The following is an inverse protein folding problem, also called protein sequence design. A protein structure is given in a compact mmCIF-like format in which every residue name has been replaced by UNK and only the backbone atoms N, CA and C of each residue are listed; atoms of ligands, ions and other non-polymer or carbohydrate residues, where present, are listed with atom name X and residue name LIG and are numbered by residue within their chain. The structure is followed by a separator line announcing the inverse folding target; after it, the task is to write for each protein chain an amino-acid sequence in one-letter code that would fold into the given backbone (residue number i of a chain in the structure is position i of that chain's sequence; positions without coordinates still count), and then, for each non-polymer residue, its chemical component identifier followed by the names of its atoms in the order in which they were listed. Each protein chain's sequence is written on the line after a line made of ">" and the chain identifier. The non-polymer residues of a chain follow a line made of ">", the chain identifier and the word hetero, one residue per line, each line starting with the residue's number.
data_IF_279475588191
#
_entry.id   IF_279475588191
#
_cell.length_a   1.000
_cell.length_b   1.000
_cell.length_c   1.000
_cell.angle_alpha   90.00
_cell.angle_beta   90.00
_cell.angle_gamma   90.00
#
_symmetry.space_group_name_H-M   'P 1'
#
loop_
_entity.id
_entity.type
_entity.pdbx_description
1 polymer ?
#
# COMPACT_ATOMS: atom_id res chain seq x y z
N UNK A 1 23.24 -5.93 14.65
CA UNK A 1 24.53 -5.01 14.91
C UNK A 1 25.71 -5.61 15.13
N UNK A 2 25.64 -5.95 16.67
CA UNK A 2 26.73 -6.87 17.11
C UNK A 2 27.16 -8.09 16.47
N UNK A 3 25.85 -8.60 15.70
CA UNK A 3 26.33 -9.90 14.70
C UNK A 3 26.93 -10.01 13.72
N UNK A 4 26.89 -8.61 12.96
CA UNK A 4 27.52 -8.16 12.19
C UNK A 4 29.19 -7.96 12.30
N UNK A 5 29.74 -7.81 13.09
CA UNK A 5 30.61 -7.49 13.60
C UNK A 5 31.62 -8.74 13.87
N UNK A 6 30.77 -9.52 14.63
CA UNK A 6 31.05 -10.71 15.02
C UNK A 6 31.35 -11.73 14.09
N UNK A 7 30.88 -11.55 12.95
CA UNK A 7 30.77 -13.14 11.81
C UNK A 7 29.56 -13.80 12.34
N UNK A 8 28.68 -13.81 13.30
CA UNK A 8 28.18 -14.50 14.30
C UNK A 8 26.36 -14.79 12.61
N UNK A 9 25.78 -15.49 12.86
CA UNK A 9 24.41 -15.67 11.75
C UNK A 9 23.45 -14.59 12.68
N UNK A 10 22.43 -13.91 11.47
CA UNK A 10 21.74 -12.76 12.36
C UNK A 10 20.43 -13.47 13.30
N UNK A 11 20.25 -13.54 14.49
CA UNK A 11 19.80 -13.85 14.93
C UNK A 11 18.20 -12.92 14.83
N UNK A 12 17.15 -14.01 15.11
CA UNK A 12 15.81 -12.78 15.27
C UNK A 12 14.73 -13.63 16.01
N UNK A 13 14.11 -12.67 16.63
CA UNK A 13 13.34 -13.03 17.37
C UNK A 13 12.12 -14.15 17.22
N UNK A 14 11.85 -15.28 17.35
CA UNK A 14 10.58 -16.23 16.84
C UNK A 14 9.25 -15.45 16.98
N UNK A 15 8.70 -15.03 16.32
CA UNK A 15 7.38 -14.24 16.25
C UNK A 15 6.70 -15.47 17.23
N UNK A 16 6.45 -16.15 16.84
CA UNK A 16 5.51 -17.62 17.13
C UNK A 16 5.53 -17.60 18.79
N UNK A 17 7.09 -17.94 18.89
CA UNK A 17 7.39 -18.09 20.58
C UNK A 17 6.86 -16.79 21.38
N UNK A 18 7.02 -15.57 20.53
CA UNK A 18 6.87 -13.87 21.67
C UNK A 18 5.40 -13.93 21.51
N UNK A 19 4.71 -14.20 20.43
CA UNK A 19 2.93 -14.41 20.98
C UNK A 19 2.50 -14.79 21.64
N UNK A 20 3.00 -16.74 21.98
CA UNK A 20 2.91 -17.89 22.60
C UNK A 20 3.13 -17.42 24.01
N UNK A 21 4.52 -16.39 24.70
CA UNK A 21 4.66 -16.32 25.78
C UNK A 21 3.71 -14.74 26.09
N UNK A 22 3.84 -13.84 25.12
CA UNK A 22 2.20 -12.82 25.46
C UNK A 22 1.17 -13.02 25.90
N UNK A 23 0.59 -14.51 25.44
CA UNK A 23 -0.62 -14.60 25.14
C UNK A 23 -0.75 -15.43 26.49
N UNK A 24 0.53 -16.03 27.39
CA UNK A 24 0.41 -16.65 28.64
C UNK A 24 0.59 -15.66 29.21
N UNK A 25 1.24 -14.26 29.11
CA UNK A 25 0.39 -13.05 30.59
C UNK A 25 2.10 -12.22 30.84
N UNK A 26 3.13 -12.87 29.62
CA UNK A 26 4.61 -12.71 29.95
C UNK A 26 5.11 -10.93 29.78
N UNK A 27 5.25 -10.61 30.50
CA UNK A 27 5.90 -8.87 30.68
C UNK A 27 7.16 -8.48 30.20
N UNK A 28 7.66 -9.23 31.30
CA UNK A 28 9.15 -9.04 30.96
C UNK A 28 10.27 -10.10 29.93
N UNK A 29 11.56 -9.59 29.15
CA UNK A 29 12.20 -10.95 28.64
C UNK A 29 12.63 -11.92 29.74
N UNK A 30 12.51 -11.87 30.76
CA UNK A 30 13.06 -12.92 31.71
C UNK A 30 11.90 -14.63 31.49
N UNK A 31 11.01 -14.27 31.32
CA UNK A 31 9.87 -15.13 30.52
C UNK A 31 10.95 -15.78 29.36
N UNK A 32 11.36 -15.65 28.53
CA UNK A 32 11.57 -16.07 27.34
C UNK A 32 13.37 -16.35 28.15
N UNK A 33 13.81 -16.17 28.74
CA UNK A 33 15.05 -16.65 29.30
C UNK A 33 14.40 -17.57 30.26
N UNK A 34 13.44 -18.13 31.19
CA UNK A 34 12.94 -19.17 31.40
C UNK A 34 12.80 -20.49 30.65
N UNK A 35 11.93 -19.78 29.49
CA UNK A 35 11.55 -20.61 28.43
C UNK A 35 12.52 -20.89 28.21
N UNK A 36 13.63 -20.76 27.71
CA UNK A 36 15.40 -21.39 27.03
C UNK A 36 15.75 -22.21 28.21
N UNK A 37 15.90 -22.13 29.26
CA UNK A 37 16.32 -22.73 30.66
C UNK A 37 15.50 -23.97 30.46
N UNK A 38 14.17 -24.39 30.36
CA UNK A 38 13.53 -24.89 30.05
C UNK A 38 13.23 -26.27 29.36
N UNK A 39 13.51 -25.24 28.19
CA UNK A 39 13.96 -26.02 26.81
C UNK A 39 15.08 -26.73 26.37
N UNK A 40 15.99 -25.64 27.09
CA UNK A 40 17.68 -26.75 27.14
C UNK A 40 17.64 -28.06 27.91
N UNK A 41 17.04 -27.77 29.39
CA UNK A 41 16.85 -28.98 30.46
C UNK A 41 15.81 -29.90 29.56
N UNK A 42 14.85 -30.10 28.90
CA UNK A 42 13.73 -30.86 28.33
C UNK A 42 14.50 -31.74 27.09
N UNK A 43 15.18 -30.86 26.33
CA UNK A 43 16.02 -31.22 25.03
C UNK A 43 17.05 -32.11 25.89
N UNK A 44 17.99 -31.67 26.69
CA UNK A 44 19.02 -32.41 27.71
C UNK A 44 18.85 -34.11 28.14
N UNK A 45 16.91 -33.89 28.85
CA UNK A 45 17.03 -35.08 29.50
C UNK A 45 15.84 -35.69 29.35
N UNK A 46 15.34 -35.35 28.32
CA UNK A 46 14.19 -35.88 27.59
C UNK A 46 14.28 -36.19 25.95
N UNK A 47 15.05 -36.03 25.10
CA UNK A 47 15.58 -35.98 24.00
C UNK A 47 14.78 -37.22 23.71
N UNK A 48 15.19 -38.37 24.36
CA UNK A 48 14.85 -40.12 23.91
C UNK A 48 13.66 -40.22 23.83
N UNK A 49 12.38 -39.47 24.47
CA UNK A 49 11.34 -39.30 24.58
C UNK A 49 10.62 -38.94 23.07
N UNK A 50 11.46 -37.92 22.53
CA UNK A 50 10.78 -37.61 21.37
C UNK A 50 11.14 -38.01 20.06
N UNK A 51 12.06 -39.38 20.59
CA UNK A 51 12.48 -39.85 19.02
C UNK A 51 11.11 -40.57 18.80
N UNK A 52 9.93 -41.22 19.59
CA UNK A 52 9.09 -41.89 18.98
C UNK A 52 7.75 -41.23 18.50
N UNK A 53 8.14 -40.04 18.81
CA UNK A 53 6.83 -38.88 18.54
C UNK A 53 6.54 -38.57 16.52
N UNK A 54 5.82 -39.10 16.29
CA UNK A 54 5.37 -39.04 14.76
C UNK A 54 5.94 -37.71 14.18
N UNK A 55 6.49 -37.69 13.27
CA UNK A 55 6.32 -35.87 12.34
C UNK A 55 5.31 -35.39 12.09
N UNK A 56 4.02 -36.22 11.37
CA UNK A 56 2.35 -35.95 11.51
C UNK A 56 1.67 -35.22 12.60
N UNK A 57 2.38 -35.65 14.34
CA UNK A 57 2.04 -35.09 15.25
C UNK A 57 2.30 -33.53 15.00
N UNK A 58 3.41 -33.71 15.15
CA UNK A 58 4.58 -32.72 14.89
C UNK A 58 3.91 -31.36 14.34
N UNK A 59 3.68 -32.03 13.23
CA UNK A 59 3.27 -31.16 11.72
C UNK A 59 1.57 -30.79 12.31
N UNK A 60 0.92 -31.66 12.90
CA UNK A 60 -0.42 -30.82 13.25
C UNK A 60 -0.84 -30.06 14.43
N UNK A 61 0.21 -30.13 15.58
CA UNK A 61 0.19 -28.99 16.61
C UNK A 61 0.64 -28.04 15.80
N UNK A 62 1.94 -27.49 14.77
CA UNK A 62 2.33 -26.19 14.50
C UNK A 62 1.04 -25.88 13.62
N UNK A 63 0.28 -26.74 13.06
CA UNK A 63 -0.89 -25.68 12.21
C UNK A 63 -2.00 -25.63 12.89
N UNK A 64 -1.92 -25.86 14.16
CA UNK A 64 -2.99 -25.82 15.18
C UNK A 64 -2.71 -24.16 15.88
N UNK A 65 -1.74 -24.27 16.20
CA UNK A 65 -1.02 -23.36 16.52
C UNK A 65 -0.77 -21.75 16.56
N UNK A 66 -0.60 -22.57 15.11
CA UNK A 66 -1.02 -21.46 13.94
C UNK A 66 -2.10 -20.72 13.00
N UNK A 67 -2.73 -21.90 13.06
CA UNK A 67 -4.66 -21.65 12.87
C UNK A 67 -5.41 -20.33 13.77
N UNK A 68 -4.46 -19.86 14.85
CA UNK A 68 -5.09 -19.21 15.62
C UNK A 68 -4.21 -17.51 15.25
N UNK A 69 -3.59 -17.65 14.38
CA UNK A 69 -3.13 -16.38 13.59
C UNK A 69 -3.69 -16.04 12.34
N UNK A 70 -4.49 -16.85 11.89
CA UNK A 70 -5.51 -16.67 10.77
C UNK A 70 -6.75 -15.22 10.80
N UNK A 71 -6.38 -13.95 10.72
CA UNK A 71 -7.34 -13.07 10.87
C UNK A 71 -7.85 -12.79 9.88
N UNK A 72 -9.61 -13.45 9.46
CA UNK A 72 -10.00 -13.86 8.60
C UNK A 72 -11.03 -12.68 8.78
N UNK A 73 -11.21 -11.74 9.54
CA UNK A 73 -12.30 -10.98 9.78
C UNK A 73 -10.96 -9.73 8.96
N UNK A 74 -9.95 -9.66 8.91
CA UNK A 74 -9.08 -8.73 8.34
C UNK A 74 -9.48 -9.13 6.47
N UNK A 75 -9.18 -10.14 6.48
CA UNK A 75 -9.57 -11.00 5.25
C UNK A 75 -10.85 -10.46 4.41
N UNK A 76 -12.26 -10.12 5.35
CA UNK A 76 -13.69 -10.11 4.76
C UNK A 76 -13.65 -8.49 4.92
N UNK A 77 -13.03 -7.64 5.82
CA UNK A 77 -12.82 -6.16 5.29
C UNK A 77 -12.15 -6.25 4.17
N UNK A 78 -10.96 -6.34 4.15
CA UNK A 78 -10.35 -6.20 2.89
C UNK A 78 -11.34 -6.57 1.32
N UNK A 79 -12.12 -7.41 1.12
CA UNK A 79 -12.46 -7.71 0.55
C UNK A 79 -13.79 -6.94 0.22
N UNK A 80 -14.22 -6.44 1.10
CA UNK A 80 -15.58 -5.18 0.95
C UNK A 80 -14.94 -3.95 0.39
N UNK A 81 -13.58 -3.48 1.28
CA UNK A 81 -13.08 -2.29 1.33
C UNK A 81 -12.30 -2.10 -0.05
N UNK A 82 -11.38 -3.15 -0.24
CA UNK A 82 -10.83 -2.98 -1.72
C UNK A 82 -10.51 -4.34 -1.94
N UNK A 83 -10.96 -4.86 -3.30
CA UNK A 83 -10.75 -6.20 -3.76
C UNK A 83 -8.85 -6.17 -4.25
N UNK A 84 -8.40 -5.27 -4.73
CA UNK A 84 -6.91 -5.45 -5.10
C UNK A 84 -6.29 -5.51 -3.72
N UNK A 85 -6.26 -5.18 -2.45
CA UNK A 85 -6.04 -5.17 -1.65
C UNK A 85 -6.00 -6.98 -1.01
N UNK A 86 -7.17 -7.54 -1.51
CA UNK A 86 -7.78 -8.75 -1.07
C UNK A 86 -6.85 -9.63 -2.01
N UNK A 87 -6.88 -9.19 -3.02
CA UNK A 87 -6.30 -10.31 -3.99
C UNK A 87 -5.13 -10.41 -3.60
N UNK A 88 -4.19 -9.30 -3.43
CA UNK A 88 -2.41 -9.80 -2.63
C UNK A 88 -2.50 -10.21 -1.90
N UNK A 89 -3.11 -10.16 -0.65
CA UNK A 89 -3.23 -10.78 0.30
C UNK A 89 -3.37 -12.47 0.28
N UNK A 90 -4.75 -12.81 -0.29
CA UNK A 90 -4.53 -14.02 -0.87
C UNK A 90 -3.53 -14.83 -1.80
N UNK A 91 -2.74 -14.01 -2.64
CA UNK A 91 -2.23 -14.40 -3.95
C UNK A 91 -0.63 -14.54 -3.27
N UNK A 92 -0.67 -13.80 -1.74
CA UNK A 92 0.68 -13.77 -1.00
C UNK A 92 0.23 -15.23 -0.44
N UNK A 93 -0.51 -15.59 0.20
CA UNK A 93 -0.71 -16.90 0.95
C UNK A 93 -0.47 -18.15 0.32
N UNK A 94 -1.40 -17.71 -0.65
CA UNK A 94 -1.32 -18.82 -1.81
C UNK A 94 0.29 -19.36 -2.13
N UNK A 95 0.60 -17.92 -2.44
CA UNK A 95 2.28 -18.20 -3.29
C UNK A 95 3.55 -19.04 -1.99
N UNK A 96 2.94 -18.56 -0.61
CA UNK A 96 3.97 -19.02 0.72
C UNK A 96 3.29 -20.63 0.55
N UNK A 97 2.58 -20.86 0.41
CA UNK A 97 1.90 -22.44 0.12
C UNK A 97 2.46 -23.32 -0.76
N UNK A 98 2.51 -22.86 -2.27
CA UNK A 98 2.67 -22.99 -3.63
C UNK A 98 4.46 -23.00 -3.45
N UNK A 99 4.48 -22.31 -3.29
CA UNK A 99 5.95 -21.30 -3.63
C UNK A 99 7.08 -21.63 -2.59
N UNK A 100 6.60 -21.82 -1.42
CA UNK A 100 7.48 -21.30 -0.29
C UNK A 100 7.68 -20.31 0.64
N UNK A 101 7.99 -20.33 1.41
CA UNK A 101 8.17 -18.77 1.98
C UNK A 101 8.78 -17.46 1.41
N UNK A 102 9.83 -17.99 0.89
CA UNK A 102 10.47 -16.73 0.36
C UNK A 102 10.05 -16.35 -1.12
N UNK A 103 9.86 -17.07 -1.85
CA UNK A 103 9.37 -16.89 -2.84
C UNK A 103 7.76 -16.36 -2.79
N UNK A 104 6.58 -16.62 -1.87
CA UNK A 104 5.61 -16.28 -1.78
C UNK A 104 5.89 -14.67 -0.98
N UNK A 105 6.76 -14.33 -0.11
CA UNK A 105 6.59 -13.21 0.72
C UNK A 105 7.43 -11.91 -0.78
N UNK A 106 8.45 -12.41 -1.41
CA UNK A 106 8.93 -11.59 -2.97
C UNK A 106 7.69 -11.29 -3.36
N UNK A 107 6.95 -12.64 -4.22
CA UNK A 107 5.61 -12.26 -5.15
C UNK A 107 4.63 -11.33 -4.65
N UNK A 108 4.28 -11.14 -2.65
CA UNK A 108 3.31 -10.48 -2.17
C UNK A 108 4.28 -9.03 -1.96
N UNK A 109 5.43 -8.94 -2.33
CA UNK A 109 6.17 -7.50 -1.93
C UNK A 109 5.71 -6.94 -3.49
N UNK A 110 6.00 -7.69 -4.27
CA UNK A 110 6.10 -7.32 -6.10
C UNK A 110 4.79 -7.10 -6.10
N UNK A 111 3.65 -7.81 -5.47
CA UNK A 111 2.27 -7.27 -6.06
C UNK A 111 1.73 -6.11 -5.26
N UNK A 112 2.01 -5.76 -4.07
CA UNK A 112 1.62 -4.73 -3.19
C UNK A 112 2.15 -3.33 -4.00
N UNK A 113 3.67 -3.58 -3.88
CA UNK A 113 4.30 -2.39 -4.92
C UNK A 113 3.49 -2.11 -6.37
N UNK A 114 3.10 -3.13 -7.03
CA UNK A 114 2.38 -2.89 -8.42
C UNK A 114 0.90 -2.77 -8.18
N UNK A 115 0.14 -2.85 -7.22
CA UNK A 115 -0.91 -2.22 -6.62
C UNK A 115 -0.92 -0.15 -6.22
N UNK A 116 -0.19 -0.79 -5.64
CA UNK A 116 0.53 1.35 -5.23
C UNK A 116 0.84 1.97 -6.43
N UNK A 117 1.78 1.43 -7.51
CA UNK A 117 2.33 2.36 -8.46
C UNK A 117 0.99 2.42 -9.21
N UNK A 118 0.63 1.80 -9.75
CA UNK A 118 -0.90 1.70 -10.40
C UNK A 118 -1.92 2.32 -9.94
N UNK A 119 -2.13 2.28 -8.59
CA UNK A 119 -3.14 3.28 -8.04
C UNK A 119 -2.78 5.00 -8.11
N UNK A 120 -1.27 5.10 -7.96
CA UNK A 120 -0.55 6.27 -7.97
C UNK A 120 -0.60 6.81 -9.04
N UNK A 121 -0.25 6.19 -10.01
CA UNK A 121 -0.48 6.31 -11.65
C UNK A 121 -1.53 6.86 -12.53
N UNK A 122 -2.77 6.65 -11.71
CA UNK A 122 -4.20 6.84 -12.10
C UNK A 122 -4.62 7.51 -10.97
N UNK A 123 -4.93 9.07 -10.75
CA UNK A 123 -5.02 10.03 -9.45
C UNK A 123 -6.24 10.11 -9.85
N UNK A 124 -6.72 10.23 -8.60
CA UNK A 124 -8.37 11.00 -8.52
C UNK A 124 -8.20 12.25 -9.07
N UNK A 125 -8.96 12.47 -10.41
CA UNK A 125 -8.69 14.22 -10.64
C UNK A 125 -10.44 14.20 -10.97
N UNK A 126 -10.91 15.59 -10.07
CA UNK A 126 -11.86 16.43 -10.56
C UNK A 126 -12.15 17.44 -11.16
N UNK A 127 -13.28 17.66 -12.38
CA UNK A 127 -13.17 19.17 -12.16
C UNK A 127 -13.94 19.54 -11.57
N UNK A 128 -13.87 21.13 -10.32
CA UNK A 128 -14.46 21.29 -9.74
C UNK A 128 -14.72 22.99 -9.87
N UNK A 129 -16.13 23.18 -9.15
CA UNK A 129 -16.94 24.39 -9.06
C UNK A 129 -17.14 25.15 -8.26
N UNK A 130 -17.29 26.11 -7.59
CA UNK A 130 -17.95 27.11 -6.45
C UNK A 130 -19.04 26.44 -6.07
N UNK A 131 -19.47 25.73 -4.87
CA UNK A 131 -20.70 25.75 -4.64
C UNK A 131 -21.52 27.30 -3.88
N UNK A 132 -22.59 27.14 -4.72
CA UNK A 132 -23.65 28.68 -4.58
C UNK A 132 -23.29 29.03 -3.19
N UNK A 133 -23.04 29.96 -2.35
CA UNK A 133 -23.11 31.09 -0.78
C UNK A 133 -21.98 30.50 -0.33
N UNK A 134 -20.88 29.69 -0.69
CA UNK A 134 -19.80 29.49 0.13
C UNK A 134 -18.52 29.53 -0.76
N UNK A 135 -17.68 29.03 -0.05
CA UNK A 135 -16.04 29.61 -0.61
C UNK A 135 -15.72 28.01 -1.07
N UNK A 136 -16.37 26.94 -1.33
CA UNK A 136 -16.16 25.62 -1.16
C UNK A 136 -16.28 25.13 -2.57
N UNK A 137 -15.46 24.54 -3.03
CA UNK A 137 -14.71 23.98 -4.23
C UNK A 137 -15.52 22.44 -4.21
N UNK A 138 -16.41 21.89 -5.12
CA UNK A 138 -16.69 20.62 -5.11
C UNK A 138 -16.32 20.03 -6.30
N UNK A 139 -16.68 18.65 -6.65
CA UNK A 139 -16.84 17.65 -8.12
C UNK A 139 -18.07 18.67 -8.58
N UNK A 140 -18.27 19.01 -9.88
CA UNK A 140 -19.02 19.23 -11.15
C UNK A 140 -20.32 18.32 -11.47
N UNK A 141 -19.23 16.71 -11.38
CA UNK A 141 -20.04 15.46 -11.51
C UNK A 141 -21.15 15.12 -10.42
N UNK A 142 -21.15 15.77 -8.88
CA UNK A 142 -21.51 15.38 -8.07
C UNK A 142 -22.21 15.95 -7.04
N UNK A 143 -21.92 17.71 -7.59
CA UNK A 143 -22.79 18.34 -6.96
C UNK A 143 -23.19 19.44 -7.41
N UNK A 144 -24.26 20.64 -7.29
CA UNK A 144 -24.53 21.46 -7.87
C UNK A 144 -24.12 22.50 -7.58
N UNK A 145 -22.86 22.88 -8.53
CA UNK A 145 -21.68 23.80 -8.47
C UNK A 145 -21.79 25.36 -9.47
N UNK A 146 -21.60 25.89 -9.41
CA UNK A 146 -21.10 27.31 -9.89
C UNK A 146 -20.17 26.85 -10.81
N UNK A 147 -19.72 27.11 -12.41
CA UNK A 147 -18.48 27.27 -13.07
C UNK A 147 -18.17 28.29 -13.90
N UNK A 148 -16.90 28.86 -14.09
CA UNK A 148 -17.20 30.30 -14.55
C UNK A 148 -16.83 29.62 -16.12
N UNK A 149 -17.64 30.65 -17.15
CA UNK A 149 -17.38 30.12 -18.81
C UNK A 149 -15.91 30.16 -19.08
N UNK A 150 -15.66 29.26 -19.91
CA UNK A 150 -14.47 29.11 -20.47
C UNK A 150 -12.74 29.32 -19.60
N UNK A 151 -13.58 28.81 -18.22
CA UNK A 151 -12.28 28.18 -17.10
C UNK A 151 -12.87 26.68 -16.34
N UNK A 152 -11.66 25.92 -17.12
CA UNK A 152 -11.80 24.54 -16.34
C UNK A 152 -10.86 24.38 -14.91
N UNK A 153 -11.57 24.12 -13.95
CA UNK A 153 -10.28 24.13 -12.85
C UNK A 153 -10.58 22.83 -12.25
N UNK A 154 -9.34 22.00 -12.80
CA UNK A 154 -8.79 20.47 -12.70
C UNK A 154 -8.21 20.64 -11.18
N UNK A 155 -8.55 19.53 -10.07
CA UNK A 155 -8.11 19.23 -8.96
C UNK A 155 -7.42 17.82 -8.94
N UNK A 156 -6.60 17.83 -8.80
CA UNK A 156 -5.54 16.73 -8.75
C UNK A 156 -5.54 15.99 -7.29
N UNK A 157 -5.76 15.19 -6.65
CA UNK A 157 -5.58 14.80 -5.71
C UNK A 157 -4.35 13.76 -4.79
N UNK A 158 -3.50 13.82 -5.71
CA UNK A 158 -1.66 12.90 -5.53
C UNK A 158 -1.19 14.01 -5.99
N UNK A 159 0.28 13.46 -5.17
CA UNK A 159 1.40 14.43 -5.58
C UNK A 159 1.91 13.93 -7.51
N UNK A 160 2.18 15.09 -7.74
CA UNK A 160 2.81 14.80 -9.62
C UNK A 160 3.92 14.47 -9.56
N UNK A 161 4.34 13.32 -10.32
CA UNK A 161 5.87 12.49 -10.35
C UNK A 161 5.45 11.89 -11.60
N UNK A 162 6.65 11.41 -11.71
CA UNK A 162 6.58 10.48 -12.96
C UNK A 162 5.28 9.48 -13.70
N UNK A 163 4.93 8.44 -12.59
CA UNK A 163 4.15 7.62 -13.47
C UNK A 163 2.43 8.01 -13.50
N UNK A 164 2.56 9.03 -13.23
CA UNK A 164 1.07 9.92 -13.41
C UNK A 164 1.17 11.06 -14.38
N UNK A 165 2.06 11.79 -14.25
CA UNK A 165 2.40 12.71 -15.35
C UNK A 165 1.87 12.53 -16.78
N UNK A 166 1.51 11.67 -17.07
CA UNK A 166 0.93 11.72 -18.45
C UNK A 166 -0.56 11.23 -18.63
N UNK A 167 -0.71 10.74 -17.54
CA UNK A 167 -2.48 10.64 -17.21
C UNK A 167 -3.08 11.82 -16.99
N UNK A 168 -2.13 12.68 -16.36
CA UNK A 168 -2.72 14.27 -15.93
C UNK A 168 -2.78 15.25 -17.31
N UNK A 169 -1.79 14.96 -18.34
CA UNK A 169 -1.68 15.37 -19.52
C UNK A 169 -2.91 15.51 -20.21
N UNK A 170 -2.88 13.99 -20.57
CA UNK A 170 -4.17 13.71 -20.86
C UNK A 170 -5.46 13.82 -20.64
N UNK A 171 -5.64 14.33 -19.14
CA UNK A 171 -6.68 14.42 -18.75
C UNK A 171 -7.33 16.05 -19.50
N UNK A 172 -6.24 16.41 -19.20
CA UNK A 172 -6.21 18.23 -19.30
C UNK A 172 -6.58 18.52 -20.72
N UNK A 173 -5.89 17.96 -21.69
CA UNK A 173 -5.64 17.81 -23.18
C UNK A 173 -6.93 17.25 -23.45
N UNK A 174 -8.18 16.41 -22.80
CA UNK A 174 -9.07 15.58 -23.20
C UNK A 174 -10.54 16.63 -23.01
N UNK A 175 -9.99 17.19 -21.58
CA UNK A 175 -10.90 18.47 -20.94
C UNK A 175 -10.87 19.82 -22.22
N UNK A 176 -9.93 20.50 -22.42
CA UNK A 176 -9.70 21.46 -23.61
C UNK A 176 -10.33 21.35 -24.68
N UNK A 177 -10.10 19.19 -25.76
CA UNK A 177 -10.32 19.64 -26.54
C UNK A 177 -12.10 19.30 -26.57
N UNK A 178 -12.98 18.64 -25.64
CA UNK A 178 -13.94 18.42 -25.59
C UNK A 178 -14.68 19.89 -25.42
N UNK A 179 -14.32 20.89 -25.35
CA UNK A 179 -14.86 22.41 -25.04
C UNK A 179 -14.11 23.42 -25.78
N UNK A 180 -14.45 23.55 -27.22
CA UNK A 180 -13.15 24.62 -27.54
C UNK A 180 -13.87 26.11 -27.06
N UNK A 181 -14.41 26.83 -25.88
CA UNK A 181 -14.32 27.85 -25.75
C UNK A 181 -13.54 28.11 -24.15
N UNK A 182 -12.98 26.66 -24.11
CA UNK A 182 -12.20 26.74 -22.84
C UNK A 182 -10.82 27.97 -23.25
N UNK A 183 -10.50 28.70 -22.56
CA UNK A 183 -9.46 29.83 -22.50
C UNK A 183 -8.15 29.84 -21.80
N UNK A 184 -8.58 29.13 -20.29
CA UNK A 184 -8.03 28.90 -19.07
C UNK A 184 -8.33 27.74 -18.92
N UNK A 185 -7.47 26.97 -17.54
CA UNK A 185 -7.19 25.83 -17.36
C UNK A 185 -6.60 26.02 -15.57
N UNK A 186 -7.21 25.94 -14.98
CA UNK A 186 -6.36 25.93 -13.31
C UNK A 186 -6.26 24.87 -12.90
N UNK A 187 -4.97 24.98 -12.55
CA UNK A 187 -4.72 23.65 -11.90
C UNK A 187 -4.77 23.66 -10.05
N UNK A 188 -5.49 23.08 -9.70
CA UNK A 188 -6.15 23.30 -8.33
C UNK A 188 -4.86 22.16 -7.80
N UNK A 189 -3.81 22.75 -6.39
CA UNK A 189 -3.05 21.76 -6.11
C UNK A 189 -2.85 21.49 -4.99
N UNK A 190 -4.01 21.75 -3.83
CA UNK A 190 -4.12 22.00 -2.76
C UNK A 190 -3.91 20.50 -1.98
N UNK A 191 -3.39 19.31 -2.81
CA UNK A 191 -3.66 17.80 -2.65
C UNK A 191 -2.20 17.36 -3.21
N UNK A 192 -1.26 18.19 -4.00
CA UNK A 192 -0.22 18.14 -4.24
C UNK A 192 0.65 18.63 -3.45
N UNK A 193 1.32 17.81 -2.71
CA UNK A 193 2.78 17.98 -1.59
C UNK A 193 3.89 17.74 -2.29
N UNK A 194 4.42 17.68 -3.81
CA UNK A 194 5.42 17.12 -4.23
C UNK A 194 5.30 17.09 -5.92
N UNK A 195 5.69 17.38 -6.49
CA UNK A 195 6.16 17.50 -8.05
C UNK A 195 8.02 17.10 -8.17
N UNK A 196 8.05 16.04 -9.04
CA UNK A 196 9.11 15.71 -9.49
C UNK A 196 9.97 16.31 -10.70
N UNK A 197 11.12 15.74 -11.31
CA UNK A 197 11.63 16.99 -12.70
C UNK A 197 10.56 16.06 -13.70
N UNK A 198 10.30 14.84 -13.99
CA UNK A 198 9.69 14.72 -15.05
C UNK A 198 8.01 15.28 -14.96
N UNK A 199 7.53 15.12 -14.10
CA UNK A 199 6.43 16.04 -13.79
C UNK A 199 6.17 17.48 -13.84
N UNK A 200 7.42 18.25 -13.83
CA UNK A 200 7.77 19.69 -14.02
C UNK A 200 8.16 19.84 -15.20
N UNK A 201 9.11 19.34 -16.38
CA UNK A 201 8.86 18.78 -17.84
C UNK A 201 7.64 18.71 -18.29
N UNK A 202 6.76 17.80 -18.03
CA UNK A 202 5.58 17.73 -18.63
C UNK A 202 4.60 18.93 -18.38
N UNK A 203 4.34 19.53 -17.26
CA UNK A 203 3.78 20.92 -17.06
C UNK A 203 4.41 22.12 -17.80
N UNK A 204 5.61 22.19 -17.94
CA UNK A 204 6.19 23.05 -18.70
C UNK A 204 5.67 23.20 -20.33
N UNK A 205 5.61 21.59 -20.96
CA UNK A 205 5.63 21.52 -22.31
C UNK A 205 4.12 21.51 -22.26
N UNK A 206 3.18 21.38 -21.27
CA UNK A 206 1.59 21.43 -21.59
C UNK A 206 1.19 22.85 -21.37
N UNK A 207 1.95 23.87 -20.70
CA UNK A 207 1.77 24.85 -20.60
C UNK A 207 2.12 25.57 -22.34
N UNK A 208 3.04 25.59 -23.01
CA UNK A 208 4.01 25.59 -24.36
C UNK A 208 2.44 25.15 -25.53
N UNK A 209 1.98 23.98 -25.35
CA UNK A 209 0.96 23.33 -26.22
C UNK A 209 -0.20 23.84 -26.33
N UNK A 210 -0.64 24.30 -24.65
CA UNK A 210 -1.90 25.15 -24.66
C UNK A 210 -2.08 26.79 -24.97
N UNK A 211 -0.82 27.12 -24.73
CA UNK A 211 -1.08 28.53 -25.30
C UNK A 211 -0.44 28.56 -26.26
N UNK A 212 -0.03 27.42 -27.20
CA UNK A 212 -0.07 27.22 -28.51
C UNK A 212 -1.68 27.14 -29.27
N UNK A 213 -2.77 26.88 -28.43
CA UNK A 213 -3.76 27.07 -28.89
C UNK A 213 -4.79 28.18 -27.85
N UNK A 214 -4.05 29.26 -27.94
CA UNK A 214 -4.70 30.49 -26.89
C UNK A 214 -5.35 29.78 -25.84
N UNK A 215 -4.84 28.88 -25.41
CA UNK A 215 -5.61 28.42 -23.68
C UNK A 215 -4.55 28.48 -22.74
N UNK A 216 -4.44 29.23 -21.38
CA UNK A 216 -3.52 29.75 -20.45
C UNK A 216 -3.57 28.64 -19.26
N UNK A 217 -2.50 27.62 -18.85
CA UNK A 217 -2.59 26.99 -17.60
C UNK A 217 -2.15 28.12 -16.36
N UNK A 218 -3.09 27.79 -15.58
CA UNK A 218 -1.95 28.29 -14.14
C UNK A 218 -2.52 27.35 -12.84
#
# INVERSE_FOLDING_TARGET
>A
MVAAFSGAYPVHGGLSRSVINFAAGAQTPLASIITAGFMALIVFFFAHLFYYLPLAVLAASIIVAVASLVDVETLKASWVYDKADAFSLLATAGGVVVLGVEAGILMGVALSLGVLVWRSSHPHMAVVGRMPGTEHYRNVERYAVQTVPGLIALRVDESLFFANATAIEERIEALVQADPKVRRVLLVCSAVNQIDATALGMLTGLEQSLAARGVQLD
#
